data_IF_648149511886
#
_entry.id   IF_648149511886
#
_cell.length_a   1.000
_cell.length_b   1.000
_cell.length_c   1.000
_cell.angle_alpha   90.00
_cell.angle_beta   90.00
_cell.angle_gamma   90.00
#
_symmetry.space_group_name_H-M   'P 1'
#
loop_
_entity.id
_entity.type
_entity.pdbx_description
1 polymer ?
#
# COMPACT_ATOMS: atom_id res chain seq x y z
N UNK A 1 -21.37 2.34 -12.39
CA UNK A 1 -19.62 1.42 -12.88
C UNK A 1 -19.20 0.78 -11.24
N UNK A 2 -18.59 -0.50 -11.13
CA UNK A 2 -18.13 -0.96 -10.11
C UNK A 2 -17.06 0.56 -9.86
N UNK A 3 -16.55 0.56 -9.26
CA UNK A 3 -15.08 1.29 -8.77
C UNK A 3 -13.90 0.38 -9.22
N UNK A 4 -14.01 -1.35 -8.53
CA UNK A 4 -12.99 -1.77 -9.00
C UNK A 4 -12.86 -2.18 -10.31
N UNK A 5 -13.62 -2.29 -10.93
CA UNK A 5 -13.97 -2.31 -12.58
C UNK A 5 -13.05 -1.14 -13.29
N UNK A 6 -13.62 0.16 -12.49
CA UNK A 6 -12.30 1.45 -12.97
C UNK A 6 -11.19 1.18 -12.92
N UNK A 7 -10.70 0.90 -11.45
CA UNK A 7 -9.21 0.72 -11.32
C UNK A 7 -8.39 -0.25 -11.79
N UNK A 8 -9.49 -1.41 -12.06
CA UNK A 8 -8.80 -2.60 -12.87
C UNK A 8 -8.32 -2.35 -13.93
N UNK A 9 -9.50 -1.78 -14.95
CA UNK A 9 -8.80 -1.18 -16.15
C UNK A 9 -7.98 0.09 -16.36
N UNK A 10 -7.77 0.82 -15.51
CA UNK A 10 -6.82 2.03 -15.74
C UNK A 10 -5.37 1.43 -15.15
N UNK A 11 -5.47 -0.01 -14.23
CA UNK A 11 -3.99 -0.40 -14.14
C UNK A 11 -3.39 -1.46 -15.19
N UNK A 12 -4.43 -2.18 -15.86
CA UNK A 12 -4.80 -2.87 -16.97
C UNK A 12 -4.16 -1.99 -18.07
N UNK A 13 -4.06 -1.01 -18.20
CA UNK A 13 -4.09 -0.06 -19.44
C UNK A 13 -2.94 0.82 -19.41
N UNK A 14 -2.30 0.85 -17.79
CA UNK A 14 -1.23 1.33 -17.45
C UNK A 14 0.58 1.25 -18.45
N UNK A 15 0.84 1.96 -19.04
CA UNK A 15 2.04 1.49 -19.84
C UNK A 15 3.12 2.73 -19.22
N UNK A 16 4.40 2.25 -19.15
CA UNK A 16 4.64 0.81 -18.93
C UNK A 16 4.55 0.00 -17.86
N UNK A 17 4.26 1.02 -17.21
CA UNK A 17 3.50 -0.28 -15.78
C UNK A 17 2.82 1.02 -14.94
N UNK A 18 2.12 0.01 -13.65
CA UNK A 18 1.96 0.99 -12.60
C UNK A 18 2.90 0.26 -11.49
N UNK A 19 2.79 1.50 -10.39
CA UNK A 19 3.62 1.11 -9.19
C UNK A 19 2.90 0.24 -8.11
N UNK A 20 2.87 -0.87 -7.55
CA UNK A 20 2.14 -1.26 -6.16
C UNK A 20 3.56 -1.56 -4.98
N UNK A 21 3.28 0.25 -4.51
CA UNK A 21 4.31 -0.04 -3.70
C UNK A 21 3.69 0.47 -1.97
N UNK A 22 4.87 0.17 -1.30
CA UNK A 22 4.58 0.91 0.37
C UNK A 22 5.25 -0.21 1.31
N UNK A 23 5.28 -0.01 2.45
CA UNK A 23 6.01 -0.68 3.39
C UNK A 23 5.70 -2.26 3.60
N UNK A 24 6.39 -2.81 4.15
CA UNK A 24 6.06 -4.26 4.74
C UNK A 24 5.08 -4.74 5.14
N UNK A 25 4.79 -4.01 6.59
CA UNK A 25 3.56 -4.05 7.29
C UNK A 25 3.56 -3.03 7.99
N UNK A 26 2.17 -2.05 8.54
CA UNK A 26 1.66 -0.86 9.27
C UNK A 26 2.62 -0.96 10.47
N UNK A 27 3.49 -0.15 10.46
CA UNK A 27 3.91 0.13 11.97
C UNK A 27 3.78 1.26 13.18
N UNK A 28 3.61 2.30 12.26
CA UNK A 28 2.97 3.41 12.86
C UNK A 28 1.76 4.18 12.29
N UNK A 29 0.94 5.37 12.64
CA UNK A 29 0.35 5.85 11.11
C UNK A 29 1.08 7.34 10.93
N UNK A 30 2.10 7.62 11.62
CA UNK A 30 3.43 8.56 11.30
C UNK A 30 4.62 7.93 9.91
N UNK A 31 4.49 6.40 10.29
CA UNK A 31 5.55 5.87 9.66
C UNK A 31 4.78 5.84 8.16
N UNK A 32 3.43 5.47 8.28
CA UNK A 32 2.56 4.59 6.81
C UNK A 32 2.15 6.15 6.26
N UNK A 33 1.97 7.17 6.94
CA UNK A 33 1.83 8.43 6.09
C UNK A 33 3.16 9.13 5.25
N UNK A 34 3.97 9.00 6.26
CA UNK A 34 5.58 9.54 5.41
C UNK A 34 5.95 8.82 4.59
N UNK A 35 5.36 7.06 4.32
CA UNK A 35 5.94 6.44 3.03
C UNK A 35 5.08 6.98 2.18
N UNK A 36 3.76 7.30 2.35
CA UNK A 36 2.77 7.43 1.40
C UNK A 36 2.87 8.52 0.66
N UNK A 37 3.60 9.38 1.72
CA UNK A 37 3.74 11.14 0.63
C UNK A 37 4.73 10.89 -0.25
N UNK A 38 5.82 10.26 0.29
CA UNK A 38 7.23 10.48 -0.33
C UNK A 38 6.97 9.71 -1.99
N UNK A 39 6.23 8.35 -2.17
CA UNK A 39 6.16 7.33 -2.96
C UNK A 39 5.40 7.92 -3.73
N UNK A 40 4.23 9.17 -3.23
CA UNK A 40 3.18 9.28 -3.97
C UNK A 40 4.14 10.59 -4.81
N UNK A 41 4.65 11.51 -3.98
CA UNK A 41 5.55 12.19 -4.73
C UNK A 41 6.64 12.04 -5.90
N UNK A 42 7.10 11.08 -6.04
CA UNK A 42 8.16 10.25 -6.56
C UNK A 42 7.28 9.87 -7.83
N UNK A 43 6.09 9.07 -7.82
CA UNK A 43 5.17 8.52 -8.89
C UNK A 43 4.88 9.44 -9.32
N UNK A 44 3.82 10.33 -8.81
CA UNK A 44 3.80 11.61 -9.91
C UNK A 44 4.70 12.63 -10.75
N UNK A 45 5.43 12.66 -9.93
CA UNK A 45 6.87 13.39 -10.56
C UNK A 45 7.39 12.78 -12.20
N UNK A 46 6.74 11.11 -12.52
CA UNK A 46 6.93 10.43 -13.69
C UNK A 46 6.19 10.25 -13.87
N UNK A 47 4.37 10.57 -13.65
CA UNK A 47 3.25 10.00 -14.23
C UNK A 47 2.85 8.71 -14.08
N UNK A 48 3.73 7.62 -13.21
CA UNK A 48 3.28 6.25 -12.88
C UNK A 48 2.46 6.45 -11.92
N UNK A 49 1.41 5.29 -12.35
CA UNK A 49 -0.32 5.19 -11.40
C UNK A 49 0.77 4.35 -10.19
N UNK A 50 0.00 4.89 -8.84
CA UNK A 50 0.48 4.02 -7.72
C UNK A 50 -0.40 3.55 -7.10
N UNK A 51 -0.18 2.47 -6.53
CA UNK A 51 -1.34 1.81 -5.46
C UNK A 51 -0.35 1.53 -4.41
N UNK A 52 -0.85 2.59 -3.54
CA UNK A 52 -0.03 1.97 -2.04
C UNK A 52 -0.33 0.78 -1.27
N UNK A 53 0.77 0.21 -0.98
CA UNK A 53 0.03 -1.26 0.09
C UNK A 53 1.06 -1.30 1.00
N UNK A 54 0.29 -1.62 1.94
CA UNK A 54 0.57 -2.09 3.58
C UNK A 54 0.21 -3.49 4.19
N UNK A 55 0.43 -4.19 5.02
CA UNK A 55 0.10 -5.15 5.51
C UNK A 55 -0.39 -4.54 6.56
N UNK A 56 -1.74 -4.89 7.19
CA UNK A 56 -2.27 -4.51 8.71
C UNK A 56 -1.58 -5.68 9.73
N UNK A 57 -1.44 -7.20 9.53
CA UNK A 57 -1.29 -8.24 9.95
C UNK A 57 -0.15 -9.12 8.98
N UNK A 58 0.34 -9.83 9.73
CA UNK A 58 1.40 -10.86 9.14
C UNK A 58 1.52 -12.22 10.12
N UNK A 59 0.68 -12.74 9.28
CA UNK A 59 -0.16 -14.30 9.97
C UNK A 59 1.36 -14.77 9.62
N UNK A 60 1.99 -15.46 8.85
CA UNK A 60 2.97 -16.19 8.73
C UNK A 60 4.88 -15.59 9.48
N UNK A 61 4.71 -15.28 10.66
CA UNK A 61 5.68 -15.38 11.78
C UNK A 61 5.89 -16.21 12.40
N UNK A 62 7.45 -16.63 12.31
CA UNK A 62 7.81 -17.84 12.80
C UNK A 62 7.49 -17.49 14.28
N UNK A 63 7.23 -16.84 14.86
CA UNK A 63 7.33 -17.11 16.80
C UNK A 63 6.24 -16.11 16.92
N UNK A 64 5.04 -16.89 17.07
CA UNK A 64 3.67 -15.74 17.89
C UNK A 64 3.77 -14.67 18.71
N UNK A 65 4.90 -14.47 19.18
CA UNK A 65 5.64 -13.27 19.96
C UNK A 65 6.01 -11.99 19.11
N UNK A 66 6.50 -12.65 17.77
CA UNK A 66 6.83 -11.55 17.12
C UNK A 66 5.32 -10.42 16.93
N UNK A 67 6.29 -9.17 16.06
CA UNK A 67 4.97 -7.78 16.26
C UNK A 67 4.57 -8.42 14.38
N UNK A 68 3.44 -8.21 14.09
CA UNK A 68 2.39 -8.45 13.07
C UNK A 68 2.04 -7.59 12.37
N UNK A 69 2.31 -6.40 13.21
CA UNK A 69 1.09 -4.99 12.67
C UNK A 69 0.09 -4.74 13.35
N UNK A 70 -0.84 -3.87 13.03
CA UNK A 70 -1.50 -3.22 14.19
C UNK A 70 -2.77 -3.89 14.03
N UNK A 71 -3.33 -4.88 13.50
CA UNK A 71 -4.31 -5.44 13.15
C UNK A 71 -5.69 -4.84 12.46
N UNK A 72 -6.68 -5.27 11.96
CA UNK A 72 -7.84 -5.20 10.98
C UNK A 72 -7.90 -3.72 11.59
N UNK A 73 -8.66 -3.71 12.32
CA UNK A 73 -9.57 -2.63 13.35
C UNK A 73 -8.61 -1.09 12.91
N UNK A 74 -7.43 -1.17 13.26
CA UNK A 74 -6.49 -0.29 13.31
C UNK A 74 -5.89 0.42 12.09
N UNK A 75 -5.47 -0.70 11.53
CA UNK A 75 -4.64 -0.85 10.16
C UNK A 75 -5.70 -0.44 8.79
N UNK A 76 -7.57 0.00 9.37
CA UNK A 76 -7.82 0.23 8.50
C UNK A 76 -8.95 1.59 8.90
N UNK A 77 -8.73 2.23 9.86
CA UNK A 77 -8.76 3.76 10.14
C UNK A 77 -7.62 4.31 9.32
#
# INVERSE_FOLDING_TARGET
MDPSVLLYNQLKAADPFFLLAGPNVIESEEHIMRMAKHIKTISSKFGIPLIFKSSFDKANRTSSKSFRGPGIVEGLK
#
